data_IF_937801338164
#
_entry.id   IF_937801338164
#
_cell.length_a   1.000
_cell.length_b   1.000
_cell.length_c   1.000
_cell.angle_alpha   90.00
_cell.angle_beta   90.00
_cell.angle_gamma   90.00
#
_symmetry.space_group_name_H-M   'P 1'
#
loop_
_entity.id
_entity.type
_entity.pdbx_description
1 polymer ?
#
# COMPACT_ATOMS: atom_id res chain seq x y z
N UNK A 1 -9.89 -5.05 18.98
CA UNK A 1 -10.04 -5.75 17.20
C UNK A 1 -10.24 -4.46 16.26
N UNK A 2 -9.23 -3.96 15.63
CA UNK A 2 -9.32 -2.90 14.58
C UNK A 2 -9.28 -3.18 13.10
N UNK A 3 -10.50 -2.94 12.77
CA UNK A 3 -10.69 -3.26 11.11
C UNK A 3 -9.51 -2.63 10.45
N UNK A 4 -8.66 -3.32 9.28
CA UNK A 4 -8.16 -2.32 8.15
C UNK A 4 -9.48 -1.60 7.51
N UNK A 5 -8.95 -0.51 7.77
CA UNK A 5 -10.15 0.59 6.89
C UNK A 5 -10.16 1.33 5.45
N UNK A 6 -9.69 0.22 4.40
CA UNK A 6 -9.14 0.50 3.31
C UNK A 6 -8.81 -0.56 2.18
N UNK A 7 -9.31 -0.95 1.95
CA UNK A 7 -9.26 -2.38 0.97
C UNK A 7 -9.01 -1.64 -0.23
N UNK A 8 -7.96 -1.74 -1.22
CA UNK A 8 -7.95 -1.74 -2.48
C UNK A 8 -7.77 -3.19 -2.92
N UNK A 9 -8.52 -3.54 -4.13
CA UNK A 9 -8.27 -4.86 -4.84
C UNK A 9 -7.82 -4.48 -5.97
N UNK A 10 -6.31 -4.27 -6.43
CA UNK A 10 -6.01 -4.37 -7.56
C UNK A 10 -6.57 -5.35 -8.39
N UNK A 11 -7.41 -5.03 -9.81
CA UNK A 11 -7.46 -6.07 -10.90
C UNK A 11 -6.78 -6.80 -11.55
N UNK A 12 -5.40 -6.32 -11.22
CA UNK A 12 -3.94 -6.74 -11.08
C UNK A 12 -2.93 -6.98 -10.18
N UNK A 13 -2.16 -7.95 -9.89
CA UNK A 13 -1.36 -8.28 -8.91
C UNK A 13 -0.47 -7.16 -9.58
N UNK A 14 1.00 -6.52 -8.02
CA UNK A 14 1.62 -5.68 -7.67
C UNK A 14 3.07 -6.07 -8.41
N UNK A 15 3.16 -7.72 -8.51
CA UNK A 15 4.31 -8.74 -8.14
C UNK A 15 4.02 -9.68 -9.43
N UNK A 16 3.22 -9.34 -10.37
CA UNK A 16 2.69 -10.05 -12.17
C UNK A 16 3.02 -11.91 -11.35
N UNK A 17 2.83 -12.20 -10.24
CA UNK A 17 2.81 -13.69 -10.15
C UNK A 17 1.71 -14.13 -10.24
N UNK A 18 0.18 -13.85 -10.31
CA UNK A 18 -1.14 -13.96 -10.85
C UNK A 18 -1.85 -14.46 -9.78
N UNK A 19 -0.91 -14.42 -8.46
CA UNK A 19 -1.88 -14.02 -7.06
C UNK A 19 -2.17 -12.91 -6.68
N UNK A 20 -3.41 -12.62 -5.81
CA UNK A 20 -4.07 -11.36 -5.63
C UNK A 20 -2.98 -10.54 -4.30
N UNK A 21 -2.68 -9.30 -4.91
CA UNK A 21 -2.11 -8.66 -3.21
C UNK A 21 -2.94 -8.28 -2.68
N UNK A 22 -2.73 -7.45 -1.68
CA UNK A 22 -3.87 -6.76 -0.92
C UNK A 22 -2.64 -5.69 -0.39
N UNK A 23 -3.43 -4.37 -0.21
CA UNK A 23 -2.67 -3.11 0.36
C UNK A 23 -3.92 -2.23 1.08
N UNK A 24 -3.55 -2.30 2.21
CA UNK A 24 -4.51 -1.41 3.40
C UNK A 24 -3.69 -0.37 4.09
N UNK A 25 -4.38 0.93 4.86
CA UNK A 25 -3.72 1.54 5.62
C UNK A 25 -4.18 0.94 7.15
N UNK A 26 -3.19 0.42 8.13
CA UNK A 26 -3.25 0.72 9.33
C UNK A 26 -3.30 1.98 9.62
N UNK A 27 -4.65 2.51 10.62
CA UNK A 27 -4.47 3.83 10.81
C UNK A 27 -3.92 3.66 12.47
N UNK A 28 -2.82 3.27 13.01
CA UNK A 28 -2.82 2.97 14.36
C UNK A 28 -2.28 4.68 14.50
N UNK A 29 -3.07 5.17 15.09
CA UNK A 29 -2.79 6.53 15.81
C UNK A 29 -1.43 7.34 16.01
N UNK A 30 -1.28 5.93 16.48
CA UNK A 30 0.02 5.90 17.06
C UNK A 30 1.36 6.27 16.11
N UNK A 31 1.07 5.22 15.18
CA UNK A 31 1.83 4.86 13.87
C UNK A 31 0.92 4.39 12.69
N UNK A 32 0.52 5.27 12.13
CA UNK A 32 -0.21 4.79 11.14
C UNK A 32 0.67 4.33 9.64
N UNK A 33 0.67 3.40 8.84
CA UNK A 33 1.20 2.54 7.75
C UNK A 33 0.23 2.53 7.04
N UNK A 34 0.88 2.02 5.18
CA UNK A 34 0.68 1.43 4.32
C UNK A 34 1.11 0.03 5.07
N UNK A 35 0.09 -1.19 4.80
CA UNK A 35 0.78 -2.26 4.93
C UNK A 35 0.62 -3.12 3.28
N UNK A 36 1.38 -3.75 2.68
CA UNK A 36 1.44 -4.68 1.59
C UNK A 36 1.65 -6.27 1.83
N UNK A 37 0.73 -6.82 1.42
CA UNK A 37 0.77 -8.04 1.86
C UNK A 37 0.21 -8.87 0.27
N UNK A 38 1.28 -9.88 0.27
CA UNK A 38 1.42 -10.56 -1.16
C UNK A 38 0.47 -11.56 -1.07
N UNK A 39 -0.20 -12.02 -2.06
CA UNK A 39 -0.73 -13.28 -2.57
C UNK A 39 -0.19 -14.57 -2.12
N UNK A 40 -0.89 -16.08 -1.80
CA UNK A 40 0.10 -17.28 -1.70
C UNK A 40 -0.59 -18.15 -1.87
N UNK A 41 -0.33 -18.65 -2.85
CA UNK A 41 -1.16 -20.29 -3.06
C UNK A 41 -1.74 -20.97 -1.90
N UNK A 42 -1.66 -20.77 -0.85
CA UNK A 42 -2.07 -21.10 0.37
C UNK A 42 -3.04 -20.87 1.31
N UNK A 43 -3.59 -19.50 0.22
CA UNK A 43 -4.30 -18.63 0.92
C UNK A 43 -4.12 -18.08 2.42
N UNK A 44 -2.86 -17.77 2.47
CA UNK A 44 -2.02 -16.80 3.80
C UNK A 44 -1.33 -16.09 3.23
N UNK A 45 -1.97 -14.55 2.94
CA UNK A 45 -0.90 -13.76 2.27
C UNK A 45 0.09 -13.09 3.24
N UNK A 46 1.59 -13.01 2.31
CA UNK A 46 2.57 -12.40 3.50
C UNK A 46 2.96 -11.36 3.32
N UNK A 47 2.76 -10.49 4.90
CA UNK A 47 3.52 -9.18 4.41
C UNK A 47 5.17 -8.95 3.94
N UNK A 48 4.66 -8.31 2.79
CA UNK A 48 5.75 -7.62 2.39
C UNK A 48 6.51 -6.33 2.50
N UNK A 49 5.52 -5.64 3.21
CA UNK A 49 6.14 -4.33 3.78
C UNK A 49 5.09 -3.69 5.08
N UNK A 50 5.63 -2.34 4.98
CA UNK A 50 5.04 -2.27 6.54
C UNK A 50 5.96 -0.20 6.36
N UNK A 51 5.17 0.68 5.63
CA UNK A 51 5.35 1.77 6.01
C UNK A 51 5.18 2.55 6.27
N UNK A 52 5.47 3.53 7.34
CA UNK A 52 5.21 4.26 8.25
C UNK A 52 4.68 5.66 7.40
N UNK A 53 3.31 6.12 7.92
CA UNK A 53 2.79 7.14 7.41
C UNK A 53 2.89 8.38 7.72
N UNK A 54 2.80 9.82 7.89
CA UNK A 54 2.96 10.84 8.55
C UNK A 54 1.52 11.37 8.94
N UNK A 55 0.51 10.99 8.17
CA UNK A 55 -0.78 11.36 8.47
C UNK A 55 -1.68 10.07 8.73
N UNK A 56 -3.03 10.58 8.87
CA UNK A 56 -3.74 9.25 8.70
C UNK A 56 -4.09 9.03 7.58
N UNK A 57 -3.75 7.92 6.87
CA UNK A 57 -3.59 7.28 5.34
C UNK A 57 -5.20 7.01 5.43
N UNK A 58 -5.90 7.76 3.87
CA UNK A 58 -7.78 7.58 4.31
C UNK A 58 -7.90 6.87 2.72
N UNK A 59 -7.31 6.86 1.72
CA UNK A 59 -7.09 6.27 0.62
C UNK A 59 -5.93 5.87 -0.37
N UNK A 60 -5.89 4.60 -1.22
CA UNK A 60 -4.66 3.88 -1.52
C UNK A 60 -5.52 3.83 -2.76
N UNK A 61 -4.25 4.17 -3.93
CA UNK A 61 -4.51 4.47 -4.80
C UNK A 61 -3.56 3.84 -5.30
N UNK A 62 -3.45 3.12 -6.65
CA UNK A 62 -2.46 2.56 -7.80
C UNK A 62 -2.13 2.92 -9.05
N UNK A 63 -1.12 2.69 -9.76
CA UNK A 63 -0.82 3.14 -11.33
C UNK A 63 0.66 3.30 -11.07
N UNK A 64 0.99 3.17 -12.71
CA UNK A 64 2.49 3.41 -12.87
C UNK A 64 2.53 5.04 -13.12
N UNK A 65 3.62 5.14 -11.94
CA UNK A 65 3.17 6.75 -11.70
C UNK A 65 4.64 7.03 -12.52
N UNK A 66 5.94 6.15 -12.40
CA UNK A 66 6.78 6.41 -12.78
C UNK A 66 7.72 6.06 -14.09
N UNK A 67 6.70 5.03 -14.47
CA UNK A 67 6.84 4.63 -16.28
C UNK A 67 7.73 3.78 -16.35
N UNK A 68 7.96 3.03 -15.25
CA UNK A 68 8.96 1.48 -15.27
C UNK A 68 7.95 0.84 -15.59
N UNK A 69 6.54 0.93 -15.18
CA UNK A 69 6.09 -0.50 -16.34
C UNK A 69 5.32 -1.54 -14.92
N UNK A 70 5.81 -0.94 -13.49
CA UNK A 70 5.00 -1.42 -12.24
C UNK A 70 4.31 -0.73 -11.45
N UNK A 71 3.10 -1.53 -11.07
CA UNK A 71 2.16 -0.80 -10.50
C UNK A 71 2.90 -0.02 -8.91
N UNK A 72 2.99 1.08 -8.66
CA UNK A 72 3.43 1.95 -7.65
C UNK A 72 1.68 2.44 -6.69
N UNK A 73 1.81 2.79 -5.78
CA UNK A 73 1.20 3.38 -4.34
C UNK A 73 0.77 4.31 -4.36
N UNK A 74 -0.06 5.02 -4.33
CA UNK A 74 -0.41 6.64 -3.37
C UNK A 74 -1.12 6.69 -2.29
N UNK A 75 -1.32 7.02 -1.49
CA UNK A 75 -1.92 7.11 -0.16
C UNK A 75 -2.42 8.72 -0.19
N UNK A 76 -3.45 8.88 -0.07
CA UNK A 76 -4.11 10.54 -0.10
C UNK A 76 -3.64 10.23 1.94
N UNK A 77 -3.12 11.13 2.39
CA UNK A 77 -2.98 11.38 3.91
C UNK A 77 -4.25 12.84 4.39
N UNK A 78 -4.81 12.50 5.41
CA UNK A 78 -5.34 13.45 6.22
C UNK A 78 -4.85 13.91 7.48
N UNK A 79 -4.70 14.97 7.58
CA UNK A 79 -3.12 15.45 8.67
C UNK A 79 -4.18 15.23 9.66
N UNK A 80 -3.42 14.93 10.82
CA UNK A 80 -3.82 14.63 12.38
C UNK A 80 -3.58 15.76 13.30
N UNK A 81 -4.38 16.41 13.84
CA UNK A 81 -3.94 17.23 14.62
C UNK A 81 -3.30 19.18 13.80
N UNK A 82 -3.96 19.66 12.96
CA UNK A 82 -3.38 20.82 12.28
C UNK A 82 -2.13 20.60 11.50
N UNK A 83 -1.59 19.30 11.26
CA UNK A 83 -0.68 19.66 9.82
C UNK A 83 -1.30 19.38 8.36
N UNK A 84 -1.05 19.87 7.35
CA UNK A 84 -1.16 20.08 6.13
C UNK A 84 -1.46 18.30 5.81
N UNK A 85 -2.98 18.23 4.86
CA UNK A 85 -3.19 16.95 4.08
C UNK A 85 -1.86 16.95 2.68
N UNK A 86 -1.37 15.61 2.57
CA UNK A 86 -0.42 15.25 2.01
C UNK A 86 -0.60 14.06 1.27
N UNK A 87 -0.04 14.11 -0.04
CA UNK A 87 -0.07 12.82 -1.08
C UNK A 87 1.40 11.86 -0.86
N UNK A 88 1.30 11.07 -0.62
CA UNK A 88 2.55 9.89 -0.07
C UNK A 88 2.39 8.88 -1.27
N UNK A 89 3.61 8.74 -1.88
CA UNK A 89 4.13 7.93 -3.17
C UNK A 89 5.22 7.25 -2.64
N UNK A 90 4.45 5.95 -2.73
CA UNK A 90 5.59 4.68 -3.19
C UNK A 90 5.92 3.81 -4.00
N UNK A 91 6.91 4.13 -4.61
CA UNK A 91 7.68 3.66 -5.85
C UNK A 91 7.48 2.63 -6.03
N UNK A 92 7.05 1.41 -6.14
CA UNK A 92 7.75 -0.19 -6.57
C UNK A 92 9.02 -0.26 -7.23
N UNK A 93 9.49 -1.52 -7.21
CA UNK A 93 10.73 -1.41 -7.64
C UNK A 93 10.73 -2.87 -8.27
N UNK A 94 11.15 -2.46 -9.91
CA UNK A 94 10.52 -3.64 -10.93
C UNK A 94 11.95 -5.04 -9.96
N UNK A 95 11.78 -5.99 -9.92
CA UNK A 95 12.67 -6.99 -9.85
C UNK A 95 13.73 -7.19 -10.55
N UNK A 96 14.86 -6.85 -9.78
CA UNK A 96 16.16 -7.05 -10.89
C UNK A 96 16.67 -8.86 -10.63
N UNK A 97 16.64 -9.28 -11.38
CA UNK A 97 17.02 -10.88 -11.21
C UNK A 97 18.11 -10.56 -11.06
N UNK A 98 18.66 -10.77 -9.84
CA UNK A 98 20.27 -10.69 -9.38
C UNK A 98 20.65 -12.44 -9.05
#
# INVERSE_FOLDING_TARGET
>A
MRLPTTFSLGTEPFNEDGLLDAVFVDRDFRQPALVVNMGSKNGVPRREGHYPLQGLGGTVLHGDVDGDGDLDLAVLEQAVRGGGSGLYILFNQTKTDD
#
